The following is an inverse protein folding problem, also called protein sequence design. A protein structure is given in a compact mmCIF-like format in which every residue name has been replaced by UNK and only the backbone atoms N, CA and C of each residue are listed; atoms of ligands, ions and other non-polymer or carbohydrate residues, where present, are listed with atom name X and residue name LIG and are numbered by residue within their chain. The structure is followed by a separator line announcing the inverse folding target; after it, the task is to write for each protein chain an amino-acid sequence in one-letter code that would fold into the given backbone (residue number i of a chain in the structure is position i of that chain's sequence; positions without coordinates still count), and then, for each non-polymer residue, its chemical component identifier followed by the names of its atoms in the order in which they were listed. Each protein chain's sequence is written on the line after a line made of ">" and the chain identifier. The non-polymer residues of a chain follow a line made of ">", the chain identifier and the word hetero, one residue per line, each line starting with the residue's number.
data_IF_590072665494
#
_entry.id   IF_590072665494
#
_cell.length_a   1.000
_cell.length_b   1.000
_cell.length_c   1.000
_cell.angle_alpha   90.00
_cell.angle_beta   90.00
_cell.angle_gamma   90.00
#
_symmetry.space_group_name_H-M   'P 1'
#
loop_
_entity.id
_entity.type
_entity.pdbx_description
1 polymer ?
#
# COMPACT_ATOMS: atom_id res chain seq x y z
N UNK A 1 -27.14 -16.26 10.14
CA UNK A 1 -26.97 -15.78 8.88
C UNK A 1 -26.11 -15.21 8.54
N UNK A 2 -25.02 -15.06 7.64
CA UNK A 2 -24.50 -13.92 7.09
C UNK A 2 -25.02 -13.71 5.88
N UNK A 3 -25.38 -12.03 6.07
CA UNK A 3 -26.84 -11.14 4.73
C UNK A 3 -26.17 -12.08 3.20
N UNK A 4 -26.70 -11.92 2.11
CA UNK A 4 -25.92 -12.78 0.79
C UNK A 4 -25.14 -11.69 0.27
N UNK A 5 -24.52 -12.06 -0.37
CA UNK A 5 -23.31 -10.96 -0.77
C UNK A 5 -24.10 -10.56 -1.60
N UNK A 6 -23.93 -9.06 -2.16
CA UNK A 6 -24.72 -8.81 -3.05
C UNK A 6 -24.42 -8.87 -4.54
N UNK A 7 -25.32 -9.07 -5.64
CA UNK A 7 -25.42 -9.65 -6.95
C UNK A 7 -24.09 -8.40 -7.21
N UNK A 8 -23.09 -9.27 -7.17
CA UNK A 8 -21.84 -8.32 -8.13
C UNK A 8 -22.21 -7.99 -9.40
N UNK A 9 -22.60 -6.26 -9.52
CA UNK A 9 -22.31 -5.52 -10.68
C UNK A 9 -21.42 -5.99 -11.78
N UNK A 10 -21.63 -5.69 -13.04
CA UNK A 10 -20.68 -5.72 -13.87
C UNK A 10 -19.29 -5.05 -13.13
N UNK A 11 -18.47 -5.69 -13.63
CA UNK A 11 -16.95 -4.93 -13.70
C UNK A 11 -16.64 -4.22 -14.03
N UNK A 12 -16.14 -3.03 -13.46
CA UNK A 12 -15.61 -1.43 -14.30
C UNK A 12 -14.51 -1.80 -15.05
N UNK A 13 -14.35 -2.28 -15.54
CA UNK A 13 -13.07 -3.12 -16.65
C UNK A 13 -13.57 -3.49 -18.10
N UNK A 14 -15.06 -3.89 -18.08
CA UNK A 14 -15.68 -4.03 -18.95
C UNK A 14 -15.74 -3.02 -19.96
N UNK A 15 -15.87 -3.20 -21.28
CA UNK A 15 -16.64 -2.87 -22.46
C UNK A 15 -17.92 -2.22 -22.30
N UNK A 16 -18.14 -0.66 -21.69
CA UNK A 16 -19.62 -0.28 -21.35
C UNK A 16 -19.48 1.14 -21.79
N UNK A 17 -20.94 1.24 -22.21
CA UNK A 17 -21.62 2.80 -22.56
C UNK A 17 -21.24 3.47 -21.28
N UNK A 18 -21.19 4.74 -21.79
CA UNK A 18 -20.78 6.20 -20.16
C UNK A 18 -22.39 5.34 -19.25
N UNK A 19 -23.62 5.24 -19.38
CA UNK A 19 -24.54 4.97 -18.64
C UNK A 19 -24.04 3.81 -17.75
N UNK A 20 -24.26 3.13 -18.48
CA UNK A 20 -23.60 1.39 -17.31
C UNK A 20 -22.11 1.60 -17.33
N UNK A 21 -21.25 2.09 -17.50
CA UNK A 21 -19.94 2.42 -16.63
C UNK A 21 -20.61 3.26 -15.58
N UNK A 22 -21.45 4.55 -15.09
CA UNK A 22 -21.50 4.93 -14.37
C UNK A 22 -22.33 4.27 -12.98
N UNK A 23 -22.99 2.97 -13.86
CA UNK A 23 -23.87 2.40 -13.04
C UNK A 23 -22.75 1.30 -12.18
N UNK A 24 -22.05 1.00 -13.41
CA UNK A 24 -20.62 0.02 -12.43
C UNK A 24 -19.95 0.28 -11.28
N UNK A 25 -19.24 1.87 -11.65
CA UNK A 25 -18.73 2.73 -10.35
C UNK A 25 -19.39 2.74 -8.99
N UNK A 26 -21.14 2.87 -9.13
CA UNK A 26 -21.95 3.24 -7.99
C UNK A 26 -21.74 1.24 -7.52
N UNK A 27 -21.98 0.24 -8.23
CA UNK A 27 -21.60 -0.89 -7.66
C UNK A 27 -20.47 -1.09 -7.15
N UNK A 28 -19.38 -0.79 -8.10
CA UNK A 28 -18.12 -0.94 -6.93
C UNK A 28 -17.62 0.01 -5.94
N UNK A 29 -18.47 1.12 -5.91
CA UNK A 29 -18.33 1.96 -4.36
C UNK A 29 -19.63 1.04 -3.20
N UNK A 30 -20.53 0.76 -3.30
CA UNK A 30 -21.57 -0.42 -2.68
C UNK A 30 -20.68 -1.50 -1.74
N UNK A 31 -19.56 -2.41 -3.11
CA UNK A 31 -18.85 -3.14 -2.78
C UNK A 31 -17.86 -2.98 -1.95
N UNK A 32 -17.13 -1.78 -2.37
CA UNK A 32 -16.05 -1.39 -1.58
C UNK A 32 -16.33 -1.02 -0.19
N UNK A 33 -17.36 -0.07 0.35
CA UNK A 33 -17.66 0.20 1.55
C UNK A 33 -18.50 -1.18 2.28
N UNK A 34 -18.99 -2.09 1.63
CA UNK A 34 -19.14 -3.32 2.34
C UNK A 34 -18.06 -4.18 2.74
N UNK A 35 -17.22 -4.09 2.01
CA UNK A 35 -15.92 -5.13 2.30
C UNK A 35 -14.96 -4.40 2.81
N UNK A 36 -14.48 -3.43 2.64
CA UNK A 36 -13.34 -2.20 3.92
C UNK A 36 -14.22 -1.86 4.74
N UNK A 37 -15.86 -1.73 5.03
CA UNK A 37 -16.12 -1.20 6.02
C UNK A 37 -16.37 0.59 5.81
N UNK A 38 -15.92 1.13 6.96
CA UNK A 38 -15.53 2.46 7.24
C UNK A 38 -14.33 3.26 7.66
N UNK A 39 -14.63 4.56 6.68
CA UNK A 39 -13.38 5.45 6.16
C UNK A 39 -13.29 5.89 7.53
N UNK A 40 -11.76 6.07 8.21
CA UNK A 40 -11.43 6.94 9.45
C UNK A 40 -10.96 7.84 8.62
N UNK A 41 -11.05 8.80 8.24
CA UNK A 41 -10.28 9.72 7.27
C UNK A 41 -9.13 10.64 8.60
N UNK A 42 -9.07 10.80 9.03
CA UNK A 42 -8.01 11.26 10.22
C UNK A 42 -7.12 9.95 10.59
N UNK A 43 -7.50 9.14 10.36
CA UNK A 43 -6.29 7.91 10.70
C UNK A 43 -5.91 7.46 9.56
N UNK A 44 -6.32 7.89 7.96
CA UNK A 44 -6.09 7.17 6.88
C UNK A 44 -6.46 5.66 7.33
N UNK A 45 -7.36 5.59 7.40
CA UNK A 45 -7.94 4.10 7.79
C UNK A 45 -9.19 3.19 7.86
N UNK A 46 -9.20 2.24 7.41
CA UNK A 46 -10.01 1.26 7.07
C UNK A 46 -10.86 0.63 7.98
N UNK A 47 -11.89 0.74 8.46
CA UNK A 47 -12.08 -0.35 9.66
C UNK A 47 -11.84 -1.83 9.52
N UNK A 48 -11.78 -2.53 8.24
CA UNK A 48 -11.67 -3.97 7.95
C UNK A 48 -10.13 -4.05 8.21
N UNK A 49 -9.26 -3.19 7.58
CA UNK A 49 -7.88 -3.26 7.25
C UNK A 49 -7.77 -3.16 8.67
N UNK A 50 -7.71 -2.28 9.52
CA UNK A 50 -7.23 -1.73 10.79
C UNK A 50 -7.75 -3.46 12.44
N UNK A 51 -9.08 -3.99 11.88
CA UNK A 51 -9.46 -5.50 12.20
C UNK A 51 -8.49 -6.47 11.81
N UNK A 52 -7.89 -6.68 10.77
CA UNK A 52 -6.84 -7.67 9.79
C UNK A 52 -5.68 -7.08 10.56
N UNK A 53 -4.85 -5.92 10.41
CA UNK A 53 -3.79 -5.45 11.34
C UNK A 53 -3.79 -5.96 12.97
N UNK A 54 -5.14 -5.44 13.53
CA UNK A 54 -5.26 -6.09 15.27
C UNK A 54 -4.89 -7.19 15.36
N UNK A 55 -5.94 -8.61 14.66
CA UNK A 55 -5.22 -9.92 14.37
C UNK A 55 -3.50 -9.99 14.10
N UNK A 56 -3.02 -9.45 13.32
CA UNK A 56 -1.62 -9.43 13.18
C UNK A 56 -0.54 -9.32 14.61
N UNK A 57 -1.20 -8.36 15.29
CA UNK A 57 -0.19 -7.98 16.40
C UNK A 57 -0.69 -8.61 17.63
N UNK A 58 -1.61 -9.23 17.65
CA UNK A 58 -2.67 -9.72 18.64
C UNK A 58 -2.05 -11.14 18.46
N UNK A 59 -1.55 -11.97 17.54
CA UNK A 59 -0.89 -13.06 17.23
C UNK A 59 0.33 -13.20 16.09
N UNK A 60 1.42 -11.71 16.86
CA UNK A 60 2.21 -11.62 16.80
C UNK A 60 3.52 -12.33 16.13
N UNK A 61 3.45 -13.25 14.76
CA UNK A 61 4.19 -14.32 14.26
C UNK A 61 5.78 -13.82 14.10
N UNK A 62 7.09 -14.42 14.95
CA UNK A 62 8.26 -13.84 15.01
C UNK A 62 8.81 -15.26 14.06
N UNK A 63 9.61 -14.85 13.29
CA UNK A 63 10.88 -15.22 13.43
C UNK A 63 11.58 -16.47 14.08
N UNK A 64 11.38 -17.60 13.69
CA UNK A 64 12.60 -18.69 14.28
C UNK A 64 14.38 -18.22 13.65
N UNK A 65 14.36 -17.90 12.75
CA UNK A 65 15.40 -17.76 12.97
C UNK A 65 15.77 -16.28 12.18
N UNK A 66 16.07 -15.15 13.41
CA UNK A 66 16.17 -13.68 13.17
C UNK A 66 17.45 -13.20 12.11
N UNK A 67 17.32 -12.07 11.99
CA UNK A 67 18.37 -11.44 11.28
C UNK A 67 19.85 -12.02 12.06
N UNK A 68 20.67 -11.88 11.88
CA UNK A 68 22.47 -12.61 12.31
C UNK A 68 22.68 -11.17 13.27
N UNK A 69 22.63 -10.00 12.10
CA UNK A 69 23.15 -8.83 12.22
C UNK A 69 22.16 -7.30 11.95
N UNK A 70 20.89 -7.66 13.26
CA UNK A 70 20.10 -6.49 12.67
C UNK A 70 20.19 -5.07 12.26
N UNK A 71 21.60 -5.07 13.03
CA UNK A 71 22.43 -3.24 12.92
C UNK A 71 22.72 -3.41 10.89
N UNK A 72 22.92 -3.80 10.10
CA UNK A 72 23.39 -3.97 9.22
C UNK A 72 22.25 -3.48 8.61
N UNK A 73 21.12 -3.85 9.02
CA UNK A 73 19.55 -3.20 8.14
C UNK A 73 19.41 -1.93 8.47
N UNK A 74 19.92 -1.61 10.08
CA UNK A 74 19.42 0.10 10.65
C UNK A 74 20.61 0.79 9.79
N UNK A 75 21.79 0.63 10.16
CA UNK A 75 22.58 1.06 9.17
C UNK A 75 22.21 1.08 7.74
N UNK A 76 21.70 0.80 7.14
CA UNK A 76 21.21 0.67 5.72
C UNK A 76 20.15 0.78 5.36
N UNK A 77 18.63 0.45 6.07
CA UNK A 77 17.65 1.14 5.56
C UNK A 77 17.08 2.50 4.62
N UNK A 78 17.28 3.75 5.45
CA UNK A 78 17.20 4.78 4.76
C UNK A 78 18.16 4.89 3.65
N UNK A 79 19.48 4.98 3.48
CA UNK A 79 20.21 5.23 2.90
C UNK A 79 21.31 3.88 2.69
N UNK A 80 21.66 3.65 1.75
CA UNK A 80 22.67 2.08 1.54
C UNK A 80 23.89 2.84 1.73
N UNK A 81 24.89 2.42 2.77
CA UNK A 81 26.50 2.78 3.75
C UNK A 81 27.23 1.47 2.88
N UNK A 82 26.65 0.36 3.25
CA UNK A 82 27.31 -0.61 2.80
C UNK A 82 27.31 -1.30 1.14
N UNK A 83 28.44 -1.90 0.61
CA UNK A 83 28.25 -2.34 -0.45
C UNK A 83 27.11 -3.53 -0.08
N UNK A 84 26.03 -3.66 -1.26
CA UNK A 84 24.85 -4.58 -1.07
C UNK A 84 25.15 -5.99 -1.77
N UNK A 85 26.41 -6.06 -2.32
CA UNK A 85 26.89 -7.13 -2.33
C UNK A 85 27.70 -8.22 -1.20
N UNK A 86 27.71 -7.46 0.18
CA UNK A 86 28.68 -8.07 1.17
C UNK A 86 26.89 -8.08 2.18
N UNK A 87 25.80 -7.93 2.21
CA UNK A 87 24.95 -8.33 3.01
C UNK A 87 24.65 -9.63 2.63
N UNK A 88 23.63 -10.32 3.81
CA UNK A 88 23.02 -11.97 3.66
C UNK A 88 21.81 -11.45 2.69
N UNK A 89 20.95 -12.09 2.14
CA UNK A 89 19.92 -11.73 1.58
C UNK A 89 18.87 -11.61 2.06
N UNK A 90 18.62 -12.08 3.49
CA UNK A 90 17.46 -11.58 3.99
C UNK A 90 17.35 -9.78 4.95
N UNK A 91 18.91 -9.46 5.00
CA UNK A 91 19.03 -8.19 5.28
C UNK A 91 18.62 -7.18 3.75
N UNK A 92 19.53 -7.90 2.63
CA UNK A 92 19.03 -6.96 1.48
C UNK A 92 17.72 -7.17 1.33
N UNK A 93 16.62 -7.96 1.06
CA UNK A 93 15.67 -7.89 1.12
C UNK A 93 14.90 -7.09 1.73
N UNK A 94 15.35 -6.90 3.60
CA UNK A 94 14.23 -6.38 4.11
C UNK A 94 14.59 -4.90 4.10
N UNK A 95 15.96 -4.48 3.92
CA UNK A 95 16.49 -3.50 3.62
C UNK A 95 15.69 -2.77 1.81
N UNK A 96 15.45 -3.44 0.99
CA UNK A 96 15.02 -3.50 -0.17
C UNK A 96 13.00 -2.81 -0.17
N UNK A 97 12.69 -3.58 0.51
CA UNK A 97 11.11 -3.45 1.01
C UNK A 97 10.75 -2.38 1.79
N UNK A 98 11.69 -2.04 2.49
CA UNK A 98 11.52 -0.81 3.64
C UNK A 98 11.17 0.24 2.71
N UNK A 99 13.05 0.75 1.61
CA UNK A 99 13.19 1.87 0.97
C UNK A 99 11.89 1.63 -0.30
N UNK A 100 11.48 0.61 -0.56
CA UNK A 100 10.46 0.12 -1.52
C UNK A 100 9.33 0.76 -1.14
N UNK A 101 8.70 0.62 -0.07
CA UNK A 101 7.59 0.58 0.86
C UNK A 101 7.48 2.99 1.25
N UNK A 102 8.78 3.34 1.44
CA UNK A 102 9.16 4.43 1.85
C UNK A 102 8.66 5.25 0.40
N UNK A 103 8.92 5.11 -0.48
CA UNK A 103 8.73 5.44 -2.38
C UNK A 103 7.13 5.32 -1.75
N UNK A 104 6.44 4.22 -2.08
CA UNK A 104 5.03 3.95 -2.27
C UNK A 104 4.16 4.72 -0.90
N UNK A 105 4.51 5.10 0.25
CA UNK A 105 3.91 5.59 1.15
C UNK A 105 4.10 7.51 0.77
N UNK A 106 5.44 7.68 0.03
CA UNK A 106 5.05 9.15 -0.14
C UNK A 106 4.42 9.33 -1.31
N UNK A 107 3.91 8.47 -2.22
CA UNK A 107 3.32 8.71 -3.55
C UNK A 107 1.28 8.46 -3.14
N UNK A 108 1.24 7.34 -2.13
CA UNK A 108 -0.22 7.67 -1.77
C UNK A 108 -0.63 8.63 -0.73
N UNK A 109 0.74 9.25 0.11
CA UNK A 109 0.81 10.66 0.87
C UNK A 109 0.19 12.06 0.35
N UNK A 110 1.41 12.09 -1.29
CA UNK A 110 0.63 12.95 -2.50
C UNK A 110 -0.87 12.98 -2.91
N UNK A 111 -0.45 11.68 -3.45
CA UNK A 111 -2.03 11.73 -3.81
C UNK A 111 -3.11 11.62 -2.43
N UNK A 112 -3.79 11.00 -1.43
CA UNK A 112 -4.21 11.69 -0.64
C UNK A 112 -4.42 12.97 -0.09
N UNK A 113 -3.36 14.00 -0.01
CA UNK A 113 -3.14 15.39 -0.17
C UNK A 113 -4.39 16.45 -1.56
N UNK A 114 -4.16 15.70 -1.98
CA UNK A 114 -5.21 15.90 -3.61
C UNK A 114 -6.35 15.63 -3.67
N UNK A 115 -6.56 14.93 -3.35
CA UNK A 115 -8.22 14.02 -3.25
C UNK A 115 -9.04 13.83 -2.84
N UNK A 116 -10.11 15.20 -2.79
CA UNK A 116 -11.16 14.93 -1.64
C UNK A 116 -11.77 14.17 -0.90
N UNK A 117 -11.97 14.66 0.41
CA UNK A 117 -12.52 14.35 1.34
C UNK A 117 -13.75 13.41 1.02
N UNK A 118 -14.29 12.10 1.68
CA UNK A 118 -15.38 12.14 1.90
C UNK A 118 -16.83 12.68 1.45
N UNK A 119 -16.44 13.71 2.47
CA UNK A 119 -17.46 14.71 2.63
C UNK A 119 -17.55 15.85 1.27
N UNK A 120 -16.09 16.22 0.76
CA UNK A 120 -16.13 17.13 -0.11
C UNK A 120 -16.14 16.10 -1.72
N UNK A 121 -15.89 14.99 -1.99
CA UNK A 121 -16.17 14.24 -2.69
C UNK A 121 -17.65 14.70 -3.44
N UNK A 122 -17.24 15.11 -5.21
CA UNK A 122 -19.00 15.12 -5.86
C UNK A 122 -18.84 14.48 -6.43
N UNK A 123 -17.74 13.44 -6.82
CA UNK A 123 -18.21 11.83 -7.92
C UNK A 123 -18.00 10.71 -7.15
N UNK A 124 -18.82 10.01 -7.62
CA UNK A 124 -18.47 8.56 -6.93
C UNK A 124 -17.22 7.83 -7.17
N UNK A 125 -16.18 8.31 -7.92
CA UNK A 125 -14.77 8.29 -8.44
C UNK A 125 -14.26 8.94 -7.39
N UNK A 126 -13.96 9.83 -6.75
CA UNK A 126 -13.45 10.65 -5.95
C UNK A 126 -13.70 10.18 -4.39
N UNK A 127 -14.97 9.35 -3.88
CA UNK A 127 -14.97 8.29 -3.10
C UNK A 127 -14.30 7.07 -3.38
N UNK A 128 -14.66 6.18 -4.11
CA UNK A 128 -13.62 5.30 -4.84
C UNK A 128 -11.85 5.63 -4.78
N UNK A 129 -11.95 6.36 -5.10
CA UNK A 129 -9.99 6.85 -4.64
C UNK A 129 -9.80 6.82 -3.34
N UNK A 130 -10.69 8.02 -2.90
CA UNK A 130 -10.43 8.27 -1.35
C UNK A 130 -10.20 7.41 -0.27
N UNK A 131 -11.27 6.33 -0.69
CA UNK A 131 -11.53 4.51 -0.28
C UNK A 131 -10.08 3.46 -0.33
N UNK A 132 -9.63 3.80 -1.28
CA UNK A 132 -8.45 2.81 -2.25
C UNK A 132 -7.38 3.34 -1.37
N UNK A 133 -6.99 4.89 -1.46
CA UNK A 133 -5.69 5.41 -0.62
C UNK A 133 -5.74 5.08 0.51
N UNK A 134 -7.01 4.82 1.37
CA UNK A 134 -7.07 4.48 2.87
C UNK A 134 -6.44 3.41 3.22
N UNK A 135 -6.57 2.37 2.12
CA UNK A 135 -6.70 1.19 1.97
C UNK A 135 -4.68 0.80 1.70
N UNK A 136 -4.10 1.56 0.73
CA UNK A 136 -3.09 1.55 0.63
C UNK A 136 -2.08 2.40 1.78
N UNK A 137 -2.53 3.10 2.59
CA UNK A 137 -1.94 3.54 4.01
C UNK A 137 -2.26 2.48 4.81
N UNK A 138 -3.39 1.16 5.04
CA UNK A 138 -3.08 -0.11 5.19
C UNK A 138 -2.01 -0.84 5.31
N UNK A 139 -1.21 -0.66 3.72
CA UNK A 139 -0.38 -1.46 3.57
C UNK A 139 1.06 -1.54 4.26
N UNK A 140 1.57 0.03 4.22
CA UNK A 140 2.59 0.31 5.11
C UNK A 140 2.76 -0.07 6.20
N UNK A 141 1.42 0.16 7.32
CA UNK A 141 1.20 -0.84 8.56
C UNK A 141 1.53 -2.11 8.34
N UNK A 142 1.28 -2.58 7.34
CA UNK A 142 1.43 -4.33 7.23
C UNK A 142 2.89 -4.43 7.03
N UNK A 143 3.61 -3.61 6.26
CA UNK A 143 5.07 -3.85 6.09
C UNK A 143 5.54 -3.86 7.60
N UNK A 144 5.24 -2.24 8.00
CA UNK A 144 6.12 -2.67 9.21
C UNK A 144 5.78 -3.85 10.22
N UNK A 145 4.42 -4.65 10.25
CA UNK A 145 4.59 -5.71 10.59
C UNK A 145 5.42 -7.14 10.52
N UNK A 146 6.02 -6.77 8.91
CA UNK A 146 6.80 -7.87 8.08
C UNK A 146 7.91 -7.60 9.06
N UNK A 147 8.32 -6.23 8.95
CA UNK A 147 9.98 -6.25 10.29
C UNK A 147 9.95 -6.39 11.14
N UNK A 148 8.67 -6.09 12.24
CA UNK A 148 8.66 -6.79 13.59
C UNK A 148 8.67 -8.27 13.48
N UNK A 149 8.19 -9.11 12.21
CA UNK A 149 8.01 -10.50 12.05
C UNK A 149 10.21 -10.75 12.63
N UNK A 150 10.76 -10.17 11.56
CA UNK A 150 12.23 -10.44 12.04
C UNK A 150 12.97 -9.88 12.87
N UNK A 151 11.84 -9.53 14.32
CA UNK A 151 12.37 -8.69 15.42
C UNK A 151 13.20 -7.43 15.20
N UNK A 152 12.62 -6.52 14.22
CA UNK A 152 13.37 -5.24 13.84
C UNK A 152 12.06 -4.48 14.32
N UNK A 153 12.67 -4.19 16.20
CA UNK A 153 11.78 -3.45 16.75
C UNK A 153 11.82 -2.07 16.85
N UNK A 154 12.78 -1.56 16.00
CA UNK A 154 13.38 0.20 16.11
C UNK A 154 13.19 0.67 14.44
N UNK A 155 12.14 0.27 13.92
CA UNK A 155 12.05 0.42 12.24
C UNK A 155 11.01 1.64 13.00
N UNK A 156 11.61 3.25 12.39
CA UNK A 156 11.15 4.18 12.28
C UNK A 156 10.88 4.75 10.75
N UNK A 157 9.68 5.08 10.16
CA UNK A 157 9.46 5.64 8.60
C UNK A 157 10.00 7.14 8.56
N UNK A 158 11.16 6.83 8.05
CA UNK A 158 11.49 8.22 7.76
C UNK A 158 11.28 9.03 6.36
N UNK A 159 10.92 9.89 6.12
CA UNK A 159 9.90 10.68 5.21
C UNK A 159 11.30 10.58 3.65
N UNK A 160 10.87 10.71 2.78
CA UNK A 160 12.19 10.91 1.60
C UNK A 160 12.39 12.33 1.15
N UNK A 161 13.58 12.62 0.68
CA UNK A 161 14.03 13.87 0.83
C UNK A 161 12.93 14.86 0.27
N UNK A 162 13.06 15.93 0.75
CA UNK A 162 11.63 17.68 0.39
C UNK A 162 11.48 17.55 -1.17
N UNK A 163 12.63 17.47 -2.18
CA UNK A 163 12.66 17.28 -3.46
C UNK A 163 11.80 16.50 -3.93
N UNK A 164 12.00 15.14 -3.63
CA UNK A 164 11.31 14.16 -4.06
C UNK A 164 10.02 14.09 -3.61
N UNK A 165 9.80 14.72 -2.66
CA UNK A 165 8.06 14.72 -1.99
C UNK A 165 7.77 15.48 -3.08
N UNK A 166 8.33 16.87 -3.25
CA UNK A 166 7.68 18.23 -4.08
C UNK A 166 7.57 17.44 -5.60
N UNK A 167 8.15 16.93 -6.18
CA UNK A 167 8.31 15.83 -7.34
C UNK A 167 6.90 14.89 -7.33
N UNK A 168 6.42 14.20 -6.21
CA UNK A 168 5.33 13.62 -6.66
C UNK A 168 4.11 14.65 -5.90
N UNK A 169 4.01 15.64 -5.31
CA UNK A 169 3.10 16.82 -5.45
C UNK A 169 3.12 17.42 -6.56
N UNK A 170 4.07 17.40 -7.43
CA UNK A 170 3.96 18.06 -8.54
C UNK A 170 3.20 16.83 -9.63
N UNK A 171 3.28 15.93 -9.59
CA UNK A 171 2.72 14.90 -10.92
C UNK A 171 1.23 14.55 -10.26
N UNK A 172 1.25 14.24 -8.61
CA UNK A 172 -0.13 14.43 -8.44
C UNK A 172 -1.29 15.64 -9.26
N UNK A 173 -1.09 16.90 -9.35
CA UNK A 173 -1.60 17.56 -9.80
C UNK A 173 -1.88 17.86 -11.11
N UNK A 174 -1.19 17.02 -12.04
CA UNK A 174 -1.48 16.69 -13.29
C UNK A 174 -2.43 16.47 -13.57
N UNK A 175 -2.75 16.95 -15.26
CA UNK A 175 -4.49 16.57 -15.39
C UNK A 175 -4.55 15.20 -15.86
N UNK A 176 -6.14 14.81 -15.31
CA UNK A 176 -6.48 13.30 -15.30
C UNK A 176 -5.91 12.36 -15.94
N UNK A 177 -6.04 12.83 -17.54
CA UNK A 177 -5.64 11.85 -18.40
C UNK A 177 -4.30 11.40 -18.77
N UNK A 178 -2.94 12.21 -17.95
CA UNK A 178 -1.74 11.78 -17.26
C UNK A 178 -1.69 11.19 -16.77
N UNK A 179 -2.33 11.43 -15.44
CA UNK A 179 -2.01 11.03 -13.71
C UNK A 179 -2.96 9.63 -13.97
N UNK A 180 -4.04 9.23 -14.91
CA UNK A 180 -4.95 8.19 -15.23
C UNK A 180 -3.18 7.21 -15.48
N UNK A 181 -2.63 7.36 -16.66
CA UNK A 181 -1.62 6.06 -17.30
C UNK A 181 -0.64 6.55 -15.91
N UNK A 182 -0.01 6.91 -15.49
CA UNK A 182 0.44 7.10 -14.63
C UNK A 182 0.66 6.35 -13.96
N UNK A 183 -0.44 6.25 -12.77
CA UNK A 183 -1.15 5.64 -11.60
C UNK A 183 -1.10 4.51 -12.13
N UNK A 184 -2.03 3.94 -13.37
CA UNK A 184 -1.68 2.42 -13.68
C UNK A 184 -0.74 1.64 -13.90
N UNK A 185 0.10 2.53 -14.40
CA UNK A 185 1.56 1.68 -14.98
C UNK A 185 2.27 1.52 -13.81
N UNK A 186 2.27 2.62 -12.91
CA UNK A 186 2.87 2.76 -10.89
C UNK A 186 2.14 1.16 -10.36
N UNK A 187 0.85 1.21 -10.83
CA UNK A 187 0.14 0.24 -10.01
C UNK A 187 0.35 -1.20 -10.10
N UNK A 188 0.69 -1.33 -11.84
CA UNK A 188 1.00 -3.19 -12.73
C UNK A 188 2.75 -2.73 -12.12
N UNK A 189 3.32 -2.06 -11.95
CA UNK A 189 4.69 -2.07 -11.86
C UNK A 189 5.48 -2.44 -9.97
N UNK A 190 4.14 -2.39 -9.52
CA UNK A 190 3.57 -2.91 -8.12
C UNK A 190 3.09 -4.07 -7.73
N UNK A 191 2.27 -4.56 -8.86
CA UNK A 191 2.24 -5.58 -8.84
C UNK A 191 3.03 -6.98 -9.40
N UNK A 192 4.02 -6.22 -10.30
CA UNK A 192 5.08 -7.19 -10.72
C UNK A 192 6.11 -7.24 -9.77
N UNK A 193 6.60 -6.20 -9.14
CA UNK A 193 7.66 -6.51 -8.08
C UNK A 193 6.97 -7.44 -6.77
N UNK A 194 5.66 -7.45 -6.81
CA UNK A 194 4.95 -8.31 -5.49
C UNK A 194 4.92 -9.29 -6.30
N UNK A 195 4.65 -9.87 -7.29
CA UNK A 195 4.93 -10.94 -7.86
C UNK A 195 6.33 -11.68 -7.61
N UNK A 196 7.37 -10.80 -7.70
CA UNK A 196 9.06 -11.23 -8.14
C UNK A 196 9.48 -11.47 -6.26
N UNK A 197 8.66 -10.48 -5.47
CA UNK A 197 8.65 -10.21 -4.48
C UNK A 197 8.45 -12.04 -3.64
N UNK A 198 7.18 -12.49 -3.87
CA UNK A 198 6.31 -13.42 -3.21
C UNK A 198 7.40 -14.91 -3.64
N UNK A 199 8.08 -15.16 -4.83
CA UNK A 199 9.06 -16.24 -5.14
C UNK A 199 10.57 -15.90 -4.19
N UNK A 200 10.75 -14.50 -4.26
CA UNK A 200 12.02 -14.05 -3.31
C UNK A 200 11.99 -14.48 -2.00
N UNK A 201 10.51 -14.10 -1.69
CA UNK A 201 10.35 -14.51 -0.49
C UNK A 201 10.53 -15.71 0.12
N UNK A 202 9.92 -17.21 -0.38
CA UNK A 202 9.53 -18.35 -0.65
C UNK A 202 11.02 -18.79 -0.77
N UNK A 203 12.33 -18.51 -1.39
CA UNK A 203 13.28 -18.87 -1.91
C UNK A 203 14.33 -18.42 -0.70
N UNK A 204 14.36 -17.19 -0.28
CA UNK A 204 15.22 -16.63 1.06
C UNK A 204 14.37 -17.33 2.68
N UNK A 205 13.11 -17.81 2.50
CA UNK A 205 12.41 -17.90 3.92
C UNK A 205 12.75 -19.64 4.32
N UNK A 206 12.89 -20.29 2.73
CA UNK A 206 12.98 -21.59 3.01
C UNK A 206 14.43 -22.25 3.24
N UNK A 207 15.60 -21.31 3.74
CA UNK A 207 16.92 -21.20 3.52
C UNK A 207 17.64 -21.53 5.12
#
# INVERSE_FOLDING_TARGET
>A
MAPPAPAAGPSIFVPATRRERAENFEGYWAYLRQKNGELFEREQALAEKQRVLGRFREHAVRSRRPLAAPELFYRNNVVMRDDPRTLDRTTLLLTFLYKFARHEWVGISAAWDVTPTLADSVYVTDKISRYHLAEEFGHMRLFHEMFETFRLDRVQWVPLAPWVRRAYGFFTRMPPALMASAAFVTELMGFTVYLHLDRILDTILAE
#
